data_IF_947204877787
#
_entry.id   IF_947204877787
#
_cell.length_a   1.000
_cell.length_b   1.000
_cell.length_c   1.000
_cell.angle_alpha   90.00
_cell.angle_beta   90.00
_cell.angle_gamma   90.00
#
_symmetry.space_group_name_H-M   'P 1'
#
loop_
_entity.id
_entity.type
_entity.pdbx_description
1 polymer ?
#
# COMPACT_ATOMS: atom_id res chain seq x y z
N UNK A 1 -9.22 -1.03 28.93
CA UNK A 1 -10.40 -0.75 28.55
C UNK A 1 -11.15 -1.81 27.35
N UNK A 2 -12.12 -2.40 26.95
CA UNK A 2 -12.69 -2.93 25.79
C UNK A 2 -13.28 -1.64 25.39
N UNK A 3 -13.04 -1.14 24.09
CA UNK A 3 -13.60 -0.32 23.68
C UNK A 3 -15.03 -1.12 22.94
N UNK A 4 -16.24 -0.90 23.57
CA UNK A 4 -17.03 -2.25 22.98
C UNK A 4 -17.44 -1.37 21.62
N UNK A 5 -17.14 -1.87 20.41
CA UNK A 5 -17.73 -1.32 19.62
C UNK A 5 -19.01 -0.96 18.68
N UNK A 6 -19.03 -0.09 19.05
CA UNK A 6 -20.82 0.83 18.83
C UNK A 6 -21.30 0.30 17.15
N UNK A 7 -22.38 -0.42 17.71
CA UNK A 7 -23.12 -1.16 16.54
C UNK A 7 -23.47 -0.20 15.28
N UNK A 8 -23.38 0.69 15.36
CA UNK A 8 -23.55 1.68 13.88
C UNK A 8 -22.33 1.83 12.81
N UNK A 9 -21.19 1.78 13.97
CA UNK A 9 -19.60 1.76 13.05
C UNK A 9 -19.48 0.08 12.18
N UNK A 10 -19.97 -0.35 12.73
CA UNK A 10 -20.19 -2.02 12.02
C UNK A 10 -20.64 -2.09 10.94
N UNK A 11 -22.29 -1.35 11.30
CA UNK A 11 -23.39 -1.16 9.83
C UNK A 11 -22.97 -0.29 9.51
N UNK A 12 -21.82 0.76 9.25
CA UNK A 12 -21.42 1.94 8.31
C UNK A 12 -20.47 1.23 7.75
N UNK A 13 -19.71 0.38 8.39
CA UNK A 13 -18.56 0.04 7.52
C UNK A 13 -18.64 -1.21 6.56
N UNK A 14 -19.80 -1.84 7.02
CA UNK A 14 -20.07 -3.28 6.10
C UNK A 14 -20.87 -2.53 4.62
N UNK A 15 -21.65 -2.22 4.96
CA UNK A 15 -22.53 -1.08 4.27
C UNK A 15 -21.83 -0.53 3.41
N UNK A 16 -20.08 0.43 3.50
CA UNK A 16 -19.59 0.85 2.46
C UNK A 16 -18.82 -0.06 2.20
N UNK A 17 -18.71 -1.40 2.84
CA UNK A 17 -17.98 -2.00 2.22
C UNK A 17 -18.32 -2.83 1.11
N UNK A 18 -19.84 -2.93 1.31
CA UNK A 18 -20.63 -4.14 0.52
C UNK A 18 -21.13 -2.94 -0.76
N UNK A 19 -20.96 -1.42 -0.10
CA UNK A 19 -21.48 -0.44 -1.67
C UNK A 19 -20.33 -0.38 -2.75
N UNK A 20 -19.18 -0.39 -2.37
CA UNK A 20 -17.96 -0.15 -2.72
C UNK A 20 -17.75 -1.51 -3.87
N UNK A 21 -17.62 -2.75 -3.00
CA UNK A 21 -17.88 -3.98 -3.46
C UNK A 21 -19.36 -3.96 -4.70
N UNK A 22 -20.31 -3.41 -5.00
CA UNK A 22 -21.21 -3.79 -5.68
C UNK A 22 -20.86 -2.91 -6.97
N UNK A 23 -20.25 -1.44 -6.40
CA UNK A 23 -20.08 -0.45 -7.50
C UNK A 23 -18.81 -0.75 -8.24
N UNK A 24 -17.81 -1.78 -7.59
CA UNK A 24 -16.58 -2.55 -8.73
C UNK A 24 -16.82 -2.76 -9.67
N UNK A 25 -17.55 -4.47 -9.08
CA UNK A 25 -18.14 -5.05 -10.12
C UNK A 25 -19.51 -5.06 -10.87
N UNK A 26 -19.95 -3.72 -10.88
CA UNK A 26 -21.04 -3.64 -11.78
C UNK A 26 -20.11 -2.57 -12.97
N UNK A 27 -18.75 -2.44 -12.92
CA UNK A 27 -18.32 -1.72 -13.65
C UNK A 27 -18.13 -2.81 -15.10
N UNK A 28 -17.92 -2.28 -16.17
CA UNK A 28 -17.16 -3.32 -17.35
C UNK A 28 -15.80 -3.73 -17.08
N UNK A 29 -15.82 -5.22 -16.83
CA UNK A 29 -14.16 -5.43 -17.21
C UNK A 29 -13.42 -4.55 -18.15
N UNK A 30 -12.34 -4.37 -18.07
CA UNK A 30 -10.83 -3.89 -18.31
C UNK A 30 -9.62 -4.50 -17.83
N UNK A 31 -8.88 -4.66 -19.00
CA UNK A 31 -7.66 -5.43 -18.91
C UNK A 31 -6.58 -4.79 -19.00
N UNK A 32 -5.14 -5.05 -18.85
CA UNK A 32 -4.24 -3.70 -18.44
C UNK A 32 -3.72 -3.08 -19.71
N UNK A 33 -3.96 -2.16 -19.58
CA UNK A 33 -3.49 -1.01 -20.66
C UNK A 33 -1.89 -1.42 -21.18
N UNK A 34 -1.67 -1.93 -22.61
CA UNK A 34 0.03 -2.44 -22.95
C UNK A 34 0.52 -0.80 -22.88
N UNK A 35 -0.18 0.21 -22.66
CA UNK A 35 0.73 1.48 -22.57
C UNK A 35 1.50 1.75 -21.32
N UNK A 36 0.76 1.10 -19.98
CA UNK A 36 1.42 1.19 -18.86
C UNK A 36 2.56 0.71 -18.77
N UNK A 37 3.19 0.27 -19.50
CA UNK A 37 4.29 -0.52 -19.52
C UNK A 37 5.49 0.26 -20.47
N UNK A 38 5.18 1.60 -21.06
CA UNK A 38 5.81 2.28 -21.60
C UNK A 38 6.25 3.65 -20.46
N UNK A 39 7.43 3.98 -19.88
CA UNK A 39 7.62 4.91 -18.85
C UNK A 39 8.24 6.11 -19.79
N UNK A 40 7.99 7.32 -19.37
CA UNK A 40 8.65 8.55 -19.97
C UNK A 40 10.12 8.54 -19.52
N UNK A 41 10.66 7.90 -18.49
CA UNK A 41 12.06 7.80 -18.43
C UNK A 41 12.51 6.46 -18.19
N UNK A 42 12.97 6.15 -19.83
CA UNK A 42 13.33 4.76 -20.32
C UNK A 42 14.86 4.35 -19.99
N UNK A 43 15.41 5.18 -19.59
CA UNK A 43 16.74 5.55 -19.91
C UNK A 43 17.78 4.58 -19.53
N UNK A 44 18.60 4.20 -19.93
CA UNK A 44 19.85 2.62 -19.24
C UNK A 44 21.22 3.94 -18.99
N UNK A 45 21.43 3.49 -17.58
CA UNK A 45 22.44 3.73 -16.96
C UNK A 45 23.27 2.95 -16.80
N UNK A 46 24.36 2.56 -15.99
CA UNK A 46 25.02 1.53 -16.11
C UNK A 46 24.84 -0.03 -16.44
N UNK A 47 24.21 -0.21 -17.40
CA UNK A 47 23.65 -1.36 -18.18
C UNK A 47 22.40 -1.81 -17.54
N UNK A 48 21.53 -0.57 -16.43
CA UNK A 48 20.85 -1.04 -16.58
C UNK A 48 19.70 -0.04 -17.10
N UNK A 49 18.50 -1.34 -17.75
CA UNK A 49 17.65 -0.29 -18.31
C UNK A 49 16.20 0.30 -17.52
N UNK A 50 15.40 1.12 -18.00
CA UNK A 50 14.95 2.21 -16.80
C UNK A 50 15.13 2.51 -15.79
N UNK A 51 16.28 2.74 -15.55
CA UNK A 51 17.60 2.92 -14.10
C UNK A 51 17.07 3.79 -12.99
N UNK A 52 16.18 4.73 -13.65
CA UNK A 52 15.35 5.17 -11.97
C UNK A 52 14.39 4.69 -11.86
N UNK A 53 13.04 4.05 -12.58
CA UNK A 53 12.84 3.59 -11.85
C UNK A 53 12.81 1.94 -11.18
N UNK A 54 14.14 1.74 -11.69
CA UNK A 54 14.44 0.65 -10.56
C UNK A 54 15.02 1.15 -9.50
N UNK A 55 15.90 2.16 -9.49
CA UNK A 55 16.79 2.01 -8.28
C UNK A 55 15.94 3.34 -7.10
N UNK A 56 14.67 4.06 -7.57
CA UNK A 56 13.60 4.98 -6.72
C UNK A 56 12.56 3.51 -5.99
N UNK A 57 12.96 2.14 -6.21
CA UNK A 57 12.21 1.32 -5.32
C UNK A 57 13.33 1.23 -4.01
N UNK A 58 14.45 1.14 -3.91
CA UNK A 58 15.47 1.18 -3.09
C UNK A 58 15.28 1.65 -1.66
N UNK A 59 13.88 3.11 -1.54
CA UNK A 59 13.58 3.44 -0.37
C UNK A 59 12.70 2.59 0.22
N UNK A 60 11.68 1.65 -0.25
CA UNK A 60 10.65 0.48 0.15
C UNK A 60 11.68 -0.47 0.73
N UNK A 61 12.59 -0.97 0.28
CA UNK A 61 13.32 -1.70 1.32
C UNK A 61 14.12 -1.54 2.44
N UNK A 62 14.68 0.25 2.39
CA UNK A 62 14.90 0.47 3.62
C UNK A 62 13.55 0.86 4.48
N UNK A 63 12.94 1.11 3.71
CA UNK A 63 11.37 1.56 5.32
C UNK A 63 10.94 0.20 5.83
N UNK A 64 10.89 -0.79 4.48
CA UNK A 64 10.42 -2.28 5.12
C UNK A 64 11.57 -3.01 6.29
N UNK A 65 12.85 -2.71 6.41
CA UNK A 65 14.16 -3.21 7.58
C UNK A 65 13.82 -2.09 8.21
N UNK A 66 13.74 -0.87 8.36
CA UNK A 66 13.62 0.11 9.51
C UNK A 66 12.12 -0.66 10.42
N UNK A 67 11.03 -0.64 9.27
CA UNK A 67 9.60 -1.16 10.44
C UNK A 67 10.21 -2.49 11.17
N UNK A 68 11.10 -3.43 10.43
CA UNK A 68 11.63 -4.67 11.38
C UNK A 68 12.16 -4.66 12.26
N UNK A 69 13.39 -3.25 12.31
CA UNK A 69 14.17 -3.18 13.54
C UNK A 69 13.55 -2.59 14.23
N UNK A 70 12.55 -1.97 14.41
CA UNK A 70 11.58 -1.50 15.08
C UNK A 70 10.45 -1.49 15.52
N UNK A 71 10.36 -3.09 15.58
CA UNK A 71 9.27 -3.80 16.60
C UNK A 71 9.02 -4.18 17.69
N UNK A 72 10.17 -3.65 18.43
CA UNK A 72 10.18 -3.51 19.71
C UNK A 72 9.79 -2.29 20.68
N UNK A 73 9.67 -1.25 19.76
CA UNK A 73 9.05 0.15 19.80
C UNK A 73 7.51 0.22 19.55
N UNK A 74 6.84 -0.68 19.20
CA UNK A 74 5.13 -0.33 18.58
C UNK A 74 4.96 0.25 20.18
N UNK A 75 3.73 0.87 20.04
CA UNK A 75 2.74 1.66 20.79
C UNK A 75 1.97 1.00 21.64
N UNK A 76 1.34 -0.40 21.10
CA UNK A 76 1.03 -1.62 20.90
C UNK A 76 1.51 -3.19 20.80
N UNK A 77 2.06 -3.80 21.55
CA UNK A 77 2.80 -5.00 21.37
C UNK A 77 1.99 -6.14 20.16
N UNK A 78 0.58 -6.29 20.70
CA UNK A 78 -0.32 -6.97 20.35
C UNK A 78 -0.31 -6.63 18.79
N UNK A 79 0.02 -5.51 17.86
CA UNK A 79 0.12 -5.28 16.68
C UNK A 79 1.14 -6.24 15.68
N UNK A 80 2.41 -6.42 16.93
CA UNK A 80 3.54 -6.96 16.17
C UNK A 80 3.53 -7.78 15.23
N UNK A 81 2.88 -8.96 14.95
CA UNK A 81 2.82 -10.09 13.85
C UNK A 81 2.27 -8.96 12.74
N UNK A 82 0.89 -8.07 12.70
CA UNK A 82 0.36 -7.58 11.46
C UNK A 82 2.00 -6.43 11.11
N UNK A 83 2.10 -5.59 12.10
CA UNK A 83 3.66 -4.71 11.14
C UNK A 83 4.53 -5.33 10.97
N UNK A 84 5.13 -6.60 11.05
CA UNK A 84 5.94 -7.76 10.39
C UNK A 84 5.87 -7.74 9.64
N UNK A 85 4.56 -8.31 8.67
CA UNK A 85 4.12 -8.64 7.98
C UNK A 85 3.46 -7.63 6.73
N UNK A 86 3.14 -6.22 6.91
CA UNK A 86 3.38 -5.15 6.98
C UNK A 86 5.05 -4.65 5.98
N UNK A 87 5.58 -4.68 7.04
CA UNK A 87 7.06 -4.34 6.79
C UNK A 87 8.21 -5.27 6.06
N UNK A 88 7.72 -6.68 5.94
CA UNK A 88 8.38 -7.58 5.06
C UNK A 88 7.23 -7.08 3.79
N UNK A 89 6.51 -7.09 3.60
CA UNK A 89 5.62 -6.46 2.40
C UNK A 89 6.29 -5.55 1.60
N UNK A 90 6.28 -4.25 1.79
CA UNK A 90 6.99 -3.13 2.46
C UNK A 90 8.43 -3.22 1.29
N UNK A 91 9.54 -4.01 2.20
CA UNK A 91 10.78 -4.52 1.91
C UNK A 91 11.22 -5.34 0.46
N UNK A 92 10.07 -6.21 0.15
CA UNK A 92 9.36 -7.18 -0.80
C UNK A 92 9.41 -6.58 -2.26
N UNK A 93 8.26 -5.11 -1.90
CA UNK A 93 8.32 -3.97 -3.48
C UNK A 93 9.41 -3.92 -3.95
N UNK A 94 10.20 -3.79 -3.17
CA UNK A 94 11.99 -3.24 -3.77
C UNK A 94 11.95 -4.33 -4.45
N UNK A 95 11.86 -5.45 -4.84
CA UNK A 95 12.56 -6.48 -5.46
C UNK A 95 11.39 -6.43 -6.17
N UNK A 96 10.26 -6.83 -6.45
CA UNK A 96 9.06 -6.99 -7.20
C UNK A 96 9.15 -6.06 -8.41
N UNK A 97 9.04 -4.83 -7.67
CA UNK A 97 9.23 -3.83 -8.31
C UNK A 97 10.76 -3.79 -9.28
N UNK A 98 11.46 -3.43 -8.89
CA UNK A 98 13.08 -3.23 -9.74
C UNK A 98 12.48 -4.42 -10.59
N UNK A 99 12.65 -5.51 -10.29
CA UNK A 99 12.29 -7.19 -11.43
C UNK A 99 11.37 -6.17 -12.42
N UNK A 100 10.15 -5.64 -12.21
CA UNK A 100 9.43 -5.45 -12.93
C UNK A 100 9.82 -4.64 -13.98
N UNK A 101 10.25 -3.64 -13.71
CA UNK A 101 10.91 -2.09 -14.04
C UNK A 101 12.22 -2.67 -15.04
N UNK A 102 12.86 -3.64 -15.05
CA UNK A 102 14.34 -4.08 -15.56
C UNK A 102 13.41 -4.86 -17.10
N UNK A 103 12.52 -5.53 -16.84
CA UNK A 103 11.85 -5.87 -18.49
C UNK A 103 10.16 -5.69 -17.64
N UNK A 104 9.61 -4.96 -18.52
CA UNK A 104 8.50 -4.15 -18.06
C UNK A 104 7.45 -5.54 -19.10
N UNK A 105 6.18 -6.14 -18.41
CA UNK A 105 5.52 -6.75 -19.28
C UNK A 105 4.31 -7.41 -18.31
N UNK A 106 3.35 -7.95 -18.45
CA UNK A 106 2.37 -8.84 -17.43
C UNK A 106 2.85 -9.84 -16.49
N UNK A 107 3.79 -9.85 -17.19
CA UNK A 107 4.24 -11.19 -16.10
C UNK A 107 5.29 -10.76 -15.28
N UNK A 108 6.05 -10.04 -15.45
CA UNK A 108 6.81 -9.13 -14.40
C UNK A 108 6.02 -8.31 -13.52
N UNK A 109 4.72 -7.90 -14.13
CA UNK A 109 3.71 -7.03 -13.13
C UNK A 109 3.03 -7.63 -12.21
N UNK A 110 3.22 -8.82 -12.26
CA UNK A 110 2.78 -10.06 -11.43
C UNK A 110 3.32 -9.66 -10.02
N UNK A 111 4.92 -9.94 -9.94
CA UNK A 111 6.08 -10.02 -8.84
C UNK A 111 6.05 -8.55 -8.31
N UNK A 112 5.63 -7.28 -9.38
CA UNK A 112 5.89 -5.54 -8.68
C UNK A 112 4.49 -5.70 -7.67
N UNK A 113 3.33 -6.71 -8.42
CA UNK A 113 1.70 -6.38 -7.54
C UNK A 113 1.54 -6.90 -6.23
N UNK A 114 1.94 -8.48 -6.32
CA UNK A 114 2.16 -9.08 -5.10
C UNK A 114 2.65 -9.04 -3.96
N UNK A 115 3.98 -8.05 -3.41
CA UNK A 115 3.93 -7.19 -2.15
C UNK A 115 3.33 -6.14 -2.06
N UNK A 116 3.15 -6.00 -3.21
CA UNK A 116 1.98 -4.47 -2.80
C UNK A 116 0.64 -4.94 -2.16
N UNK A 117 -0.37 -5.94 -2.83
CA UNK A 117 -1.34 -6.66 -1.94
C UNK A 117 -0.74 -6.75 -0.58
N UNK A 118 0.26 -7.69 -0.08
CA UNK A 118 0.55 -8.08 0.90
C UNK A 118 0.60 -6.51 1.66
N UNK A 119 1.40 -5.55 1.57
CA UNK A 119 1.47 -4.17 1.90
C UNK A 119 -0.22 -3.79 2.00
N UNK A 120 -1.09 -3.59 1.00
CA UNK A 120 -2.25 -2.95 1.53
C UNK A 120 -2.88 -4.07 2.48
N UNK A 121 -3.20 -5.32 2.41
CA UNK A 121 -4.18 -6.19 3.31
C UNK A 121 -3.49 -5.86 4.85
N UNK A 122 -2.40 -6.05 4.97
CA UNK A 122 -1.70 -5.53 6.30
C UNK A 122 -2.29 -4.30 6.75
N UNK A 123 -1.78 -3.78 6.63
CA UNK A 123 -2.42 -1.93 7.05
C UNK A 123 -3.41 -2.38 6.99
N UNK A 124 -4.27 -2.35 5.98
CA UNK A 124 -5.75 -2.03 6.21
C UNK A 124 -6.35 -2.89 7.66
N UNK A 125 -6.09 -4.48 7.81
CA UNK A 125 -6.00 -5.39 8.49
C UNK A 125 -5.57 -4.63 10.30
N UNK A 126 -4.65 -3.80 10.25
CA UNK A 126 -3.93 -3.32 11.16
C UNK A 126 -4.64 -1.96 11.80
N UNK A 127 -5.33 -0.83 10.85
CA UNK A 127 -6.38 -0.13 10.70
C UNK A 127 -7.58 -0.45 11.69
N UNK A 128 -8.16 -1.45 10.88
CA UNK A 128 -9.42 -2.13 11.09
C UNK A 128 -9.30 -2.49 12.85
N UNK A 129 -8.18 -3.20 13.17
CA UNK A 129 -7.86 -3.69 14.60
C UNK A 129 -7.78 -2.45 15.47
N UNK A 130 -7.30 -1.67 14.85
CA UNK A 130 -6.88 -0.15 15.91
C UNK A 130 -8.55 0.37 16.36
N UNK A 131 -9.32 0.51 14.89
CA UNK A 131 -10.31 1.80 14.89
C UNK A 131 -11.48 1.05 14.88
N UNK A 132 -11.36 -0.30 14.32
CA UNK A 132 -13.10 -1.24 14.55
C UNK A 132 -13.13 -1.69 15.26
N UNK A 133 -12.45 -3.53 15.34
CA UNK A 133 -12.68 -4.46 16.41
C UNK A 133 -11.35 -5.07 16.27
N UNK A 134 -10.46 -5.14 17.36
CA UNK A 134 -8.97 -5.88 17.50
C UNK A 134 -9.48 -7.26 16.81
N UNK A 135 -10.23 -8.24 17.09
CA UNK A 135 -10.91 -9.64 16.96
C UNK A 135 -11.05 -9.55 15.30
N UNK A 136 -12.16 -8.55 14.60
CA UNK A 136 -11.88 -8.66 13.34
C UNK A 136 -11.01 -8.56 12.95
N UNK A 137 -10.24 -7.43 12.82
CA UNK A 137 -8.50 -6.80 12.20
C UNK A 137 -7.92 -8.46 12.09
N UNK A 138 -7.65 -8.87 13.27
CA UNK A 138 -7.14 -10.15 13.46
C UNK A 138 -7.12 -11.50 12.91
N UNK A 139 -8.31 -11.39 12.75
CA UNK A 139 -9.07 -12.69 12.13
C UNK A 139 -8.98 -12.63 10.71
N UNK A 140 -9.26 -11.16 10.14
CA UNK A 140 -8.85 -10.91 8.64
C UNK A 140 -7.70 -11.06 7.88
N UNK A 141 -6.66 -11.24 8.73
CA UNK A 141 -5.16 -10.97 8.33
C UNK A 141 -4.90 -11.48 7.08
N UNK A 142 -5.07 -13.15 7.38
CA UNK A 142 -5.09 -14.11 6.71
C UNK A 142 -5.81 -14.19 5.78
N UNK A 143 -6.80 -14.10 5.27
CA UNK A 143 -7.94 -13.86 4.87
C UNK A 143 -7.84 -13.30 3.34
N UNK A 144 -7.27 -11.89 3.81
CA UNK A 144 -7.40 -10.59 3.61
C UNK A 144 -5.72 -11.08 2.63
N UNK A 145 -4.45 -11.07 3.16
CA UNK A 145 -3.35 -11.77 2.34
C UNK A 145 -3.51 -12.80 1.47
N UNK A 146 -4.57 -13.64 1.22
CA UNK A 146 -5.11 -14.83 0.22
C UNK A 146 -5.52 -13.84 -0.84
N UNK A 147 -6.97 -13.12 -0.46
CA UNK A 147 -7.81 -12.20 -1.37
C UNK A 147 -7.03 -11.47 -2.02
N UNK A 148 -6.03 -10.63 -1.38
CA UNK A 148 -5.39 -9.96 -2.23
C UNK A 148 -3.85 -10.57 -3.14
N UNK A 149 -3.31 -11.60 -2.99
CA UNK A 149 -3.05 -12.52 -3.61
C UNK A 149 -3.47 -12.95 -4.76
N UNK A 150 -4.91 -13.74 -4.93
CA UNK A 150 -5.80 -14.19 -5.37
C UNK A 150 -5.89 -13.05 -6.69
N UNK A 151 -6.44 -11.80 -6.27
CA UNK A 151 -6.62 -10.90 -7.35
C UNK A 151 -5.76 -10.70 -8.44
N UNK A 152 -4.23 -10.36 -7.85
CA UNK A 152 -2.89 -10.66 -9.04
C UNK A 152 -3.32 -11.97 -9.96
N UNK A 153 -3.51 -12.96 -9.19
CA UNK A 153 -3.15 -14.24 -10.17
C UNK A 153 -4.41 -14.29 -11.21
N UNK A 154 -5.51 -13.91 -10.46
CA UNK A 154 -7.00 -13.85 -11.16
C UNK A 154 -6.63 -13.04 -12.79
N UNK A 155 -6.32 -11.67 -12.21
CA UNK A 155 -5.58 -10.80 -12.84
C UNK A 155 -4.84 -11.11 -14.07
N UNK A 156 -3.92 -11.98 -13.92
CA UNK A 156 -2.93 -12.37 -14.38
C UNK A 156 -3.75 -13.55 -15.39
N UNK A 157 -4.11 -14.58 -14.86
CA UNK A 157 -4.76 -15.19 -15.52
C UNK A 157 -5.97 -15.06 -16.82
N UNK A 158 -7.09 -14.05 -16.01
CA UNK A 158 -7.47 -13.71 -17.38
C UNK A 158 -6.97 -12.60 -17.99
N UNK A 159 -5.83 -11.92 -18.24
CA UNK A 159 -4.63 -11.34 -19.63
C UNK A 159 -4.31 -12.45 -20.50
N UNK A 160 -4.13 -13.55 -19.42
CA UNK A 160 -3.31 -14.65 -20.35
C UNK A 160 -4.41 -15.25 -21.66
N UNK A 161 -5.80 -15.08 -20.83
CA UNK A 161 -6.59 -15.60 -21.91
C UNK A 161 -7.47 -14.55 -23.02
N UNK A 162 -6.48 -13.55 -22.75
CA UNK A 162 -7.75 -12.46 -23.69
C UNK A 162 -8.55 -11.72 -23.19
N UNK A 163 -8.98 -11.98 -22.00
CA UNK A 163 -10.07 -11.49 -21.28
C UNK A 163 -9.99 -10.18 -20.21
N UNK A 164 -8.59 -9.59 -20.18
CA UNK A 164 -8.25 -9.02 -18.77
C UNK A 164 -9.44 -8.44 -17.80
N UNK A 165 -8.98 -8.70 -16.74
CA UNK A 165 -9.84 -8.13 -15.18
C UNK A 165 -9.28 -7.98 -14.21
N UNK A 166 -9.14 -6.06 -14.57
CA UNK A 166 -8.28 -5.38 -13.40
C UNK A 166 -9.38 -5.23 -12.29
N UNK A 167 -10.88 -5.63 -12.16
CA UNK A 167 -11.47 -4.97 -11.06
C UNK A 167 -11.51 -5.26 -9.99
N UNK A 168 -10.82 -7.04 -9.61
CA UNK A 168 -10.73 -7.56 -8.56
C UNK A 168 -9.53 -6.65 -7.74
N UNK A 169 -8.72 -6.61 -8.46
CA UNK A 169 -7.14 -5.92 -7.96
C UNK A 169 -7.00 -4.42 -7.59
N UNK A 170 -8.41 -3.94 -8.81
CA UNK A 170 -8.29 -2.49 -7.97
C UNK A 170 -9.00 -2.12 -6.74
N UNK A 171 -10.32 -3.58 -6.73
CA UNK A 171 -10.78 -3.28 -5.21
C UNK A 171 -10.11 -3.89 -4.07
N UNK A 172 -8.58 -4.34 -4.26
CA UNK A 172 -7.69 -4.60 -3.39
C UNK A 172 -6.74 -3.73 -3.07
N UNK A 173 -6.08 -2.44 -4.12
CA UNK A 173 -6.09 -1.14 -3.89
C UNK A 173 -6.63 -0.14 -3.31
N UNK A 174 -7.81 -0.04 -4.07
CA UNK A 174 -8.66 1.64 -3.85
C UNK A 174 -9.43 1.02 -2.86
N UNK A 175 -10.50 0.16 -2.70
CA UNK A 175 -11.55 -0.01 -1.55
C UNK A 175 -11.18 0.32 0.06
N UNK A 176 -10.05 0.13 0.49
CA UNK A 176 -9.14 0.31 1.99
C UNK A 176 -9.16 2.08 1.72
N UNK A 177 -8.76 2.56 0.51
CA UNK A 177 -8.88 3.93 0.50
C UNK A 177 -9.81 4.94 0.45
N UNK A 178 -10.91 4.30 0.35
CA UNK A 178 -12.29 4.71 0.53
C UNK A 178 -12.43 4.43 2.37
N UNK A 179 -12.22 3.20 2.84
CA UNK A 179 -12.45 2.65 3.88
C UNK A 179 -11.90 2.91 5.61
N UNK A 180 -10.54 3.80 5.05
CA UNK A 180 -9.68 4.06 6.20
C UNK A 180 -10.10 5.69 6.63
N UNK A 181 -10.21 6.24 5.63
CA UNK A 181 -11.05 7.53 6.09
C UNK A 181 -12.19 7.37 7.13
N UNK A 182 -13.18 6.63 6.28
CA UNK A 182 -14.11 6.24 7.08
C UNK A 182 -14.25 5.84 8.24
N UNK A 183 -13.19 4.79 8.91
CA UNK A 183 -12.76 4.68 9.93
C UNK A 183 -11.95 5.96 10.58
N UNK A 184 -10.91 6.14 10.00
CA UNK A 184 -10.38 7.30 10.84
C UNK A 184 -11.65 8.59 11.30
N UNK A 185 -12.19 8.89 10.71
CA UNK A 185 -13.33 9.87 11.18
C UNK A 185 -14.35 8.88 12.04
N UNK A 186 -15.00 8.03 11.75
CA UNK A 186 -15.96 7.32 13.00
C UNK A 186 -15.81 7.14 14.30
N UNK A 187 -14.14 7.67 15.00
CA UNK A 187 -13.99 7.38 16.34
C UNK A 187 -12.65 7.16 16.30
N UNK A 188 -12.25 7.18 17.70
CA UNK A 188 -11.09 6.71 18.13
C UNK A 188 -10.65 5.87 18.81
N UNK A 189 -9.25 5.38 17.83
CA UNK A 189 -8.75 4.07 18.03
C UNK A 189 -8.55 3.50 18.74
N UNK A 190 -7.91 2.40 19.66
CA UNK A 190 -7.33 1.34 20.75
C UNK A 190 -6.04 2.03 20.87
N UNK A 191 -5.70 2.83 20.34
CA UNK A 191 -4.03 3.84 20.64
C UNK A 191 -2.79 2.98 20.29
N UNK A 192 -3.16 2.29 19.45
CA UNK A 192 -2.17 1.37 19.06
C UNK A 192 -1.64 1.90 17.37
N UNK A 193 -2.70 3.28 16.37
CA UNK A 193 -1.67 3.47 15.53
C UNK A 193 -2.69 5.31 15.46
N UNK A 194 -1.25 6.36 15.33
CA UNK A 194 -1.77 7.56 15.31
C UNK A 194 -2.37 8.33 13.92
N UNK A 195 -3.37 8.77 14.29
CA UNK A 195 -4.35 9.18 13.36
C UNK A 195 -3.70 10.28 12.46
N UNK A 196 -2.75 11.07 12.69
CA UNK A 196 -1.94 12.46 12.01
C UNK A 196 -0.94 11.32 10.65
N UNK A 197 -0.36 10.42 11.11
CA UNK A 197 0.45 9.70 10.46
C UNK A 197 -0.48 8.67 9.34
N UNK A 198 -1.46 8.39 9.95
CA UNK A 198 -2.21 8.00 8.47
C UNK A 198 -3.01 8.82 7.76
N UNK A 199 -3.79 10.01 8.25
CA UNK A 199 -3.74 10.88 7.06
C UNK A 199 -2.98 11.33 6.28
N UNK A 200 -1.58 11.26 6.69
CA UNK A 200 -0.14 11.82 6.44
C UNK A 200 0.07 10.55 5.22
N UNK A 201 -0.29 9.32 5.16
CA UNK A 201 -0.21 8.04 4.48
C UNK A 201 -0.99 8.28 3.44
N UNK A 202 -1.90 8.94 3.41
CA UNK A 202 -3.27 8.84 2.31
C UNK A 202 -2.80 9.78 1.64
N UNK A 203 -2.69 11.12 1.76
CA UNK A 203 -2.74 12.00 1.23
C UNK A 203 -1.12 11.89 0.48
N UNK A 204 -0.06 11.18 0.81
CA UNK A 204 1.40 11.10 0.31
C UNK A 204 0.61 9.78 -0.91
N UNK A 205 0.11 9.02 -0.65
CA UNK A 205 -0.30 7.62 -1.49
C UNK A 205 -1.65 8.47 -2.78
N UNK A 206 -2.26 9.33 -2.50
CA UNK A 206 -2.57 10.19 -3.35
C UNK A 206 -1.85 11.39 -4.14
N UNK A 207 -0.79 11.64 -3.79
CA UNK A 207 0.08 12.38 -4.06
C UNK A 207 0.82 11.39 -5.14
N UNK A 208 1.27 10.62 -4.54
CA UNK A 208 1.96 9.34 -5.33
C UNK A 208 1.18 9.01 -6.96
N UNK A 209 0.36 9.08 -6.63
CA UNK A 209 -0.93 8.62 -7.73
C UNK A 209 -0.54 9.37 -8.91
N UNK A 210 -0.81 11.07 -8.61
CA UNK A 210 -0.94 12.00 -9.17
C UNK A 210 0.19 12.08 -9.91
N UNK A 211 1.36 11.67 -9.49
CA UNK A 211 2.86 11.99 -10.11
C UNK A 211 2.69 10.94 -10.97
N UNK A 212 2.19 9.54 -10.68
CA UNK A 212 2.30 8.10 -11.49
C UNK A 212 1.40 9.11 -12.64
N UNK A 213 0.36 9.49 -12.99
CA UNK A 213 -0.86 10.10 -13.55
C UNK A 213 -0.25 11.26 -14.54
N UNK A 214 1.16 11.94 -14.13
CA UNK A 214 1.43 12.86 -14.97
C UNK A 214 3.12 12.56 -15.36
N UNK A 215 3.29 11.27 -15.51
CA UNK A 215 4.69 10.53 -15.64
C UNK A 215 5.28 11.53 -16.84
N UNK A 216 4.98 11.57 -17.84
CA UNK A 216 5.85 12.17 -18.53
C UNK A 216 5.37 13.66 -18.54
N UNK A 217 4.47 14.52 -18.36
CA UNK A 217 4.39 16.07 -18.05
C UNK A 217 5.76 16.45 -16.68
N UNK A 218 5.45 15.61 -16.03
CA UNK A 218 7.06 16.18 -15.14
C UNK A 218 8.25 15.60 -15.06
N UNK A 219 8.80 14.84 -16.31
CA UNK A 219 9.92 14.28 -16.49
C UNK A 219 10.05 15.87 -18.10
N UNK A 220 9.45 15.79 -18.60
CA UNK A 220 9.78 16.92 -19.80
C UNK A 220 9.66 18.30 -19.31
N UNK A 221 8.68 18.10 -18.00
CA UNK A 221 9.61 19.72 -16.99
C UNK A 221 10.21 19.86 -16.61
N UNK A 222 11.26 18.39 -15.24
CA UNK A 222 12.18 18.42 -14.70
C UNK A 222 13.71 18.08 -15.57
N UNK A 223 13.37 17.00 -16.71
CA UNK A 223 14.27 16.60 -17.08
C UNK A 223 15.52 15.71 -16.18
N UNK A 224 14.41 15.56 -14.91
CA UNK A 224 15.62 14.76 -14.18
C UNK A 224 14.84 13.63 -13.60
N UNK A 225 14.26 13.70 -13.29
CA UNK A 225 13.20 12.32 -13.00
C UNK A 225 11.46 12.05 -13.40
N UNK A 226 11.29 11.39 -13.71
CA UNK A 226 9.78 11.04 -14.52
C UNK A 226 8.56 10.94 -12.91
N UNK A 227 7.73 11.12 -13.51
CA UNK A 227 6.79 10.77 -12.70
C UNK A 227 6.31 9.96 -12.09
N UNK A 228 6.62 8.59 -12.61
CA UNK A 228 6.36 7.36 -12.27
C UNK A 228 7.43 7.01 -10.97
N UNK A 229 9.06 7.60 -11.52
CA UNK A 229 10.12 7.63 -10.15
C UNK A 229 9.82 8.20 -8.66
N UNK A 230 9.36 9.56 -9.02
CA UNK A 230 8.95 10.41 -7.81
C UNK A 230 7.74 9.96 -7.81
N UNK A 231 6.77 9.04 -7.99
CA UNK A 231 5.38 8.00 -7.66
C UNK A 231 6.95 7.06 -6.11
N UNK A 232 7.55 6.30 -6.25
CA UNK A 232 8.13 5.56 -5.88
C UNK A 232 8.63 5.79 -4.43
N UNK A 233 9.32 7.20 -4.79
CA UNK A 233 9.85 7.96 -4.08
C UNK A 233 8.77 8.53 -2.61
N UNK A 234 7.65 9.24 -3.36
CA UNK A 234 6.55 9.33 -2.48
C UNK A 234 5.72 8.41 -1.76
N UNK A 235 5.35 7.03 -2.55
CA UNK A 235 5.21 6.13 -2.08
C UNK A 235 5.93 5.65 -0.69
N UNK A 236 6.77 5.42 -0.65
CA UNK A 236 7.89 5.15 0.10
C UNK A 236 7.74 5.83 1.19
N UNK A 237 7.82 6.68 1.17
CA UNK A 237 7.35 7.95 2.19
C UNK A 237 5.95 7.35 2.85
N UNK A 238 4.66 7.33 1.95
CA UNK A 238 3.75 7.14 2.49
C UNK A 238 3.58 6.01 3.68
N UNK A 239 4.57 4.96 2.98
CA UNK A 239 4.78 3.44 4.17
C UNK A 239 5.51 3.79 5.50
N UNK A 240 6.48 4.57 5.17
CA UNK A 240 6.88 5.60 6.37
C UNK A 240 6.06 5.81 7.51
N UNK A 241 5.34 6.58 6.75
CA UNK A 241 4.33 7.62 7.49
C UNK A 241 3.21 6.27 8.57
N UNK A 242 3.15 5.49 7.74
CA UNK A 242 1.95 4.21 8.23
C UNK A 242 2.91 3.31 9.57
N UNK A 243 4.24 2.84 9.31
CA UNK A 243 4.87 1.92 10.33
C UNK A 243 5.25 3.70 11.50
N UNK A 244 5.77 4.93 11.28
CA UNK A 244 5.57 5.76 12.10
C UNK A 244 4.17 5.84 12.77
N UNK A 245 3.38 5.62 12.32
CA UNK A 245 1.72 5.82 13.21
C UNK A 245 2.31 4.47 14.25
N UNK A 246 2.55 3.37 13.79
CA UNK A 246 2.39 2.04 14.93
C UNK A 246 3.71 2.87 16.15
N UNK A 247 4.73 3.36 15.97
CA UNK A 247 6.03 3.26 16.63
C UNK A 247 5.24 4.47 18.04
N UNK A 248 6.74 4.10 19.18
CA UNK A 248 6.51 5.23 19.77
C UNK A 248 7.33 6.27 19.48
N UNK A 249 7.22 7.44 20.07
CA UNK A 249 8.10 8.73 19.88
C UNK A 249 9.79 8.31 20.14
N UNK A 250 10.68 8.59 19.67
CA UNK A 250 12.42 8.87 20.35
C UNK A 250 11.78 8.98 21.87
N UNK A 251 12.08 8.50 23.08
CA UNK A 251 12.62 9.04 24.03
C UNK A 251 13.55 10.62 24.00
N UNK A 252 12.85 11.43 24.72
CA UNK A 252 14.36 12.38 24.26
C UNK A 252 15.52 12.34 25.55
N UNK A 253 16.45 12.32 24.92
CA UNK A 253 17.78 12.13 25.99
C UNK A 253 17.33 13.06 27.17
N UNK A 254 17.07 12.61 28.45
CA UNK A 254 16.84 13.16 29.64
C UNK A 254 17.99 14.37 29.55
N UNK A 255 17.69 15.55 29.79
CA UNK A 255 18.50 16.89 29.82
C UNK A 255 19.56 16.55 30.84
N UNK A 256 20.88 16.13 30.48
CA UNK A 256 22.11 16.13 31.21
C UNK A 256 21.93 17.47 32.18
N UNK A 257 21.56 16.77 33.23
CA UNK A 257 21.97 17.64 35.04
C UNK A 257 22.84 17.96 34.88
#
# INVERSE_FOLDING_TARGET
MKTTTQPWRLVLFFAALAGGLAFAFSQRRFGQDPSYHLFADDRTWAGVSNFWNVVTNLPFLLVGLFGLARLGRLRRPALRGGVSIFACGVALVAFGSAWYHLAPSNATLVWDRLPMTVGFMALFSLIVRDRLSDSLGRHALAPLLLIGASSVFYWYATELQGAGDLRFYYVIQFLPMLLIPLLLLSGAGAGGLRSGWLWATLALYLLAKQAEAHDRALFEASGLLSGHSLKHLIAASAVLCALLAALRPARSAPDAA
#
